data_IF_492145474663
#
_entry.id   IF_492145474663
#
_cell.length_a   1.000
_cell.length_b   1.000
_cell.length_c   1.000
_cell.angle_alpha   90.00
_cell.angle_beta   90.00
_cell.angle_gamma   90.00
#
_symmetry.space_group_name_H-M   'P 1'
#
loop_
_entity.id
_entity.type
_entity.pdbx_description
1 polymer ?
#
# COMPACT_ATOMS: atom_id res chain seq x y z
N UNK A 1 14.75 -2.60 -21.76
CA UNK A 1 14.51 -0.93 -22.00
C UNK A 1 12.48 -1.24 -21.09
N UNK A 2 12.35 -0.40 -20.54
CA UNK A 2 11.28 -0.58 -19.62
C UNK A 2 9.96 0.17 -20.91
N UNK A 3 8.76 -0.82 -20.94
CA UNK A 3 7.56 -0.48 -21.75
C UNK A 3 6.76 0.85 -20.98
N UNK A 4 6.13 1.68 -21.50
CA UNK A 4 5.68 3.31 -21.00
C UNK A 4 4.56 2.44 -19.96
N UNK A 5 3.91 1.24 -20.61
CA UNK A 5 2.69 1.03 -19.34
C UNK A 5 3.27 -0.08 -17.98
N UNK A 6 4.85 -0.45 -18.31
CA UNK A 6 4.84 -0.93 -17.08
C UNK A 6 5.52 0.37 -15.80
N UNK A 7 6.17 1.23 -16.40
CA UNK A 7 6.39 2.10 -15.63
C UNK A 7 5.08 2.54 -15.20
N UNK A 8 4.16 3.05 -15.79
CA UNK A 8 2.78 3.21 -15.21
C UNK A 8 2.00 2.75 -14.52
N UNK A 9 2.40 1.08 -14.38
CA UNK A 9 2.08 0.17 -13.18
C UNK A 9 2.92 0.07 -11.86
N UNK A 10 4.48 0.18 -12.10
CA UNK A 10 4.87 0.86 -11.20
C UNK A 10 5.02 1.85 -10.22
N UNK A 11 4.44 3.03 -10.76
CA UNK A 11 3.95 4.29 -10.71
C UNK A 11 2.88 4.07 -9.61
N UNK A 12 1.75 3.47 -10.06
CA UNK A 12 0.32 3.51 -8.85
C UNK A 12 1.01 2.64 -7.59
N UNK A 13 1.66 1.60 -8.09
CA UNK A 13 2.23 0.38 -6.94
C UNK A 13 3.01 1.41 -5.76
N UNK A 14 3.57 2.00 -6.30
CA UNK A 14 4.47 3.05 -5.46
C UNK A 14 3.63 3.92 -4.64
N UNK A 15 3.14 4.71 -5.42
CA UNK A 15 2.11 5.84 -5.26
C UNK A 15 1.18 5.04 -3.84
N UNK A 16 1.06 3.95 -4.45
CA UNK A 16 -0.12 3.29 -3.04
C UNK A 16 0.72 2.97 -2.00
N UNK A 17 1.95 2.71 -1.78
CA UNK A 17 2.92 1.83 -0.98
C UNK A 17 3.00 2.98 -0.27
N UNK A 18 3.51 4.54 -0.56
CA UNK A 18 3.45 5.58 -0.02
C UNK A 18 2.55 6.29 0.71
N UNK A 19 1.44 5.88 0.06
CA UNK A 19 -0.02 6.20 0.58
C UNK A 19 -0.66 5.72 2.12
N UNK A 20 -0.17 4.17 1.90
CA UNK A 20 0.03 3.19 2.86
C UNK A 20 0.37 3.58 4.10
N UNK A 21 1.87 3.63 3.72
CA UNK A 21 2.81 4.31 4.47
C UNK A 21 2.39 5.46 5.54
N UNK A 22 2.10 6.58 5.07
CA UNK A 22 1.93 7.98 5.69
C UNK A 22 0.58 7.54 6.42
N UNK A 23 -0.63 6.78 5.92
CA UNK A 23 -1.73 6.14 6.85
C UNK A 23 -1.28 5.97 7.87
N UNK A 24 -0.26 4.67 8.02
CA UNK A 24 -0.08 3.85 8.87
C UNK A 24 0.76 4.77 10.20
N UNK A 25 1.84 5.69 9.29
CA UNK A 25 2.48 6.84 10.58
C UNK A 25 1.25 7.95 11.20
N UNK A 26 0.45 8.53 10.66
CA UNK A 26 -1.27 8.82 11.47
C UNK A 26 -1.35 7.82 12.19
N UNK A 27 -2.13 6.95 12.10
CA UNK A 27 -2.71 5.96 12.99
C UNK A 27 -1.50 5.56 14.28
N UNK A 28 -0.36 5.63 13.89
CA UNK A 28 0.40 5.85 14.82
C UNK A 28 0.43 6.54 15.52
N UNK A 29 0.47 7.91 15.41
CA UNK A 29 0.33 9.00 16.56
C UNK A 29 -1.02 9.44 16.65
N UNK A 30 -2.19 9.16 15.90
CA UNK A 30 -3.48 9.18 16.97
C UNK A 30 -4.20 7.76 16.12
N UNK A 31 -4.62 6.67 16.76
CA UNK A 31 -5.12 5.65 16.59
C UNK A 31 -6.98 5.82 16.18
N UNK A 32 -6.93 7.01 16.67
CA UNK A 32 -8.72 7.13 16.60
C UNK A 32 -8.47 8.08 14.80
N UNK A 33 -7.49 7.90 13.94
CA UNK A 33 -8.22 8.98 12.79
C UNK A 33 -8.53 8.12 11.98
N UNK A 34 -9.70 8.07 11.37
CA UNK A 34 -11.11 7.62 11.16
C UNK A 34 -10.28 7.77 9.50
N UNK A 35 -9.92 9.13 9.18
CA UNK A 35 -9.16 9.02 7.92
C UNK A 35 -8.51 7.96 6.84
N UNK A 36 -7.21 8.20 8.14
CA UNK A 36 -6.09 7.20 8.19
C UNK A 36 -6.43 6.07 7.95
N UNK A 37 -7.39 5.69 9.20
CA UNK A 37 -8.13 4.05 9.08
C UNK A 37 -8.47 3.90 7.67
N UNK A 38 -9.62 4.76 7.24
CA UNK A 38 -10.01 4.45 5.82
C UNK A 38 -9.21 4.27 4.71
N UNK A 39 -8.18 5.00 4.93
CA UNK A 39 -7.12 5.19 3.59
C UNK A 39 -6.71 3.79 3.53
N UNK A 40 -6.12 3.41 5.10
CA UNK A 40 -5.14 2.24 5.00
C UNK A 40 -6.03 0.95 4.29
N UNK A 41 -7.34 0.96 4.74
CA UNK A 41 -8.53 -0.07 4.52
C UNK A 41 -8.64 -0.06 3.21
N UNK A 42 -8.69 0.62 2.72
CA UNK A 42 -9.04 1.11 0.88
C UNK A 42 -7.74 0.45 0.19
N UNK A 43 -6.47 0.82 0.65
CA UNK A 43 -5.18 0.50 0.09
C UNK A 43 -4.85 -0.88 0.22
N UNK A 44 -5.54 -1.75 1.35
CA UNK A 44 -5.56 -2.88 1.75
C UNK A 44 -6.26 -3.20 0.74
N UNK A 45 -7.73 -3.06 0.23
CA UNK A 45 -8.63 -3.78 -0.60
C UNK A 45 -7.50 -3.49 -2.14
N UNK A 46 -6.78 -2.85 -2.52
CA UNK A 46 -6.40 -2.50 -3.06
C UNK A 46 -5.61 -3.61 -3.85
N UNK A 47 -4.69 -3.92 -2.78
CA UNK A 47 -3.17 -4.88 -2.83
C UNK A 47 -4.27 -6.49 -2.39
N UNK A 48 -5.27 -6.67 -2.41
CA UNK A 48 -6.22 -8.05 -2.03
C UNK A 48 -6.76 -7.70 -3.84
N UNK A 49 -6.98 -6.95 -4.71
CA UNK A 49 -7.59 -6.96 -5.52
C UNK A 49 -7.73 -7.83 -6.80
N UNK A 50 -8.07 -8.52 -7.31
CA UNK A 50 -7.66 -8.92 -9.08
C UNK A 50 -6.95 -8.64 -9.64
N UNK A 51 -7.45 -6.97 -9.79
CA UNK A 51 -6.60 -6.24 -10.93
C UNK A 51 -4.91 -6.39 -10.01
N UNK A 52 -4.98 -6.19 -8.61
CA UNK A 52 -3.34 -6.19 -8.17
C UNK A 52 -2.72 -7.39 -8.64
N UNK A 53 -3.05 -8.68 -8.51
CA UNK A 53 -2.52 -9.95 -8.72
C UNK A 53 -2.45 -10.42 -10.28
N UNK A 54 -3.06 -9.54 -10.79
CA UNK A 54 -2.86 -9.42 -12.56
C UNK A 54 -1.68 -8.50 -12.79
N UNK A 55 -1.76 -7.30 -12.00
CA UNK A 55 -0.67 -6.37 -12.67
C UNK A 55 0.98 -6.56 -12.19
N UNK A 56 0.83 -7.36 -11.18
CA UNK A 56 2.04 -7.66 -10.37
C UNK A 56 2.54 -9.31 -9.56
N UNK A 57 3.44 -9.76 -9.92
CA UNK A 57 3.67 -11.42 -8.99
C UNK A 57 3.98 -10.77 -7.65
N UNK A 58 4.02 -9.62 -7.22
CA UNK A 58 4.59 -9.50 -5.98
C UNK A 58 3.17 -10.11 -4.75
N UNK A 59 3.22 -10.40 -4.17
CA UNK A 59 2.69 -11.26 -2.93
C UNK A 59 1.78 -9.72 -1.68
N UNK A 60 0.13 -9.28 -2.53
CA UNK A 60 0.10 -8.24 -1.60
C UNK A 60 -0.18 -8.56 0.20
N UNK A 61 -0.10 -9.24 0.18
CA UNK A 61 -0.64 -9.94 1.58
C UNK A 61 0.62 -9.58 2.31
N UNK A 62 1.99 -10.01 2.06
CA UNK A 62 3.35 -9.78 2.65
C UNK A 62 3.57 -8.47 2.23
N UNK A 63 3.39 -7.54 0.97
CA UNK A 63 3.44 -5.87 1.07
C UNK A 63 3.06 -5.68 2.46
N UNK A 64 1.55 -5.70 2.79
CA UNK A 64 0.74 -5.11 3.87
C UNK A 64 1.74 -5.60 4.89
N UNK A 65 2.06 -6.87 5.18
CA UNK A 65 2.47 -7.28 6.94
C UNK A 65 3.74 -6.67 6.18
N UNK A 66 4.79 -6.23 5.57
CA UNK A 66 6.26 -6.14 5.83
C UNK A 66 5.96 -4.51 5.69
N UNK A 67 4.92 -3.47 4.82
CA UNK A 67 5.07 -2.42 5.27
C UNK A 67 4.43 -1.94 6.70
N UNK A 68 3.36 -3.14 7.66
CA UNK A 68 2.86 -2.50 9.12
C UNK A 68 4.00 -3.03 9.72
N UNK A 69 5.17 -4.04 9.74
CA UNK A 69 5.89 -4.21 10.42
C UNK A 69 6.99 -2.84 10.52
N UNK A 70 7.42 -2.30 9.18
CA UNK A 70 8.15 -1.28 9.18
C UNK A 70 7.78 -0.01 10.23
N UNK A 71 6.58 0.06 9.98
CA UNK A 71 6.25 1.01 11.05
C UNK A 71 5.59 0.76 12.31
N UNK A 72 5.63 -0.41 12.83
CA UNK A 72 6.01 -0.67 14.08
C UNK A 72 7.32 -1.11 14.76
N UNK A 73 8.48 -0.66 14.00
CA UNK A 73 9.90 -0.84 14.24
C UNK A 73 10.29 0.72 14.42
N UNK A 74 9.41 1.83 14.21
CA UNK A 74 9.85 3.35 13.96
C UNK A 74 9.21 3.98 15.31
#
# INVERSE_FOLDING_TARGET
MTRPYENLINAIILQAVKDYRDALKRLKKKPQNTDAMSTAMEIERFFHSTWYQTITSVDGDYLIQTLREEAKSK
#
